data_IF_562350149678
#
_entry.id   IF_562350149678
#
_cell.length_a   1.000
_cell.length_b   1.000
_cell.length_c   1.000
_cell.angle_alpha   90.00
_cell.angle_beta   90.00
_cell.angle_gamma   90.00
#
_symmetry.space_group_name_H-M   'P 1'
#
loop_
_entity.id
_entity.type
_entity.pdbx_description
1 polymer ?
#
# COMPACT_ATOMS: atom_id res chain seq x y z
N UNK A 1 -18.10 2.75 6.15
CA UNK A 1 -17.38 4.17 5.18
C UNK A 1 -18.07 4.67 4.17
N UNK A 2 -17.94 5.99 4.54
CA UNK A 2 -18.66 6.84 4.10
C UNK A 2 -17.69 7.68 2.80
N UNK A 3 -18.05 8.04 1.34
CA UNK A 3 -18.05 8.66 0.47
C UNK A 3 -18.31 9.87 0.38
N UNK A 4 -17.40 10.88 0.96
CA UNK A 4 -17.69 12.48 1.14
C UNK A 4 -17.67 13.32 -0.09
N UNK A 5 -17.80 13.77 -1.14
CA UNK A 5 -17.81 14.61 -1.72
C UNK A 5 -17.68 16.21 -1.59
N UNK A 6 -16.40 16.85 -1.63
CA UNK A 6 -15.85 18.08 -1.55
C UNK A 6 -15.57 18.73 -2.76
N UNK A 7 -15.05 19.97 -2.94
CA UNK A 7 -14.78 20.91 -3.72
C UNK A 7 -13.31 20.71 -3.49
N UNK A 8 -12.69 20.44 -4.86
CA UNK A 8 -10.68 20.30 -4.48
C UNK A 8 -10.66 21.49 -4.36
N UNK A 9 -9.20 21.50 -3.40
CA UNK A 9 -9.01 23.08 -3.15
C UNK A 9 -7.79 23.78 -4.15
N UNK A 10 -8.29 24.70 -4.14
CA UNK A 10 -7.53 25.71 -5.29
C UNK A 10 -5.95 25.26 -5.10
N UNK A 11 -5.73 25.36 -6.66
CA UNK A 11 -4.25 25.48 -7.01
C UNK A 11 -3.46 24.08 -6.49
N UNK A 12 -4.32 22.98 -6.18
CA UNK A 12 -3.62 21.78 -5.68
C UNK A 12 -2.72 21.48 -6.33
N UNK A 13 -2.76 21.25 -7.58
CA UNK A 13 -1.90 21.06 -8.99
C UNK A 13 -0.55 21.40 -8.68
N UNK A 14 -0.62 22.97 -9.09
CA UNK A 14 0.62 23.29 -8.49
C UNK A 14 1.45 23.57 -7.48
N UNK A 15 0.82 23.48 -6.11
CA UNK A 15 1.20 22.70 -4.62
C UNK A 15 1.95 21.38 -4.72
N UNK A 16 0.86 20.60 -5.71
CA UNK A 16 1.68 19.13 -6.50
C UNK A 16 2.95 19.54 -6.77
N UNK A 17 3.14 19.70 -8.12
CA UNK A 17 4.00 19.96 -8.57
C UNK A 17 5.33 21.02 -8.08
N UNK A 18 4.81 21.91 -6.67
CA UNK A 18 5.86 22.35 -5.98
C UNK A 18 6.90 21.84 -4.85
N UNK A 19 5.63 21.01 -4.87
CA UNK A 19 6.13 19.82 -3.66
C UNK A 19 6.84 18.69 -4.35
N UNK A 20 7.43 18.33 -5.56
CA UNK A 20 7.50 17.69 -6.08
C UNK A 20 6.80 16.48 -6.99
N UNK A 21 5.73 15.99 -6.20
CA UNK A 21 4.16 15.24 -6.80
C UNK A 21 4.06 15.31 -8.20
N UNK A 22 5.51 14.76 -8.86
CA UNK A 22 5.41 15.32 -10.49
C UNK A 22 4.13 14.72 -11.72
N UNK A 23 3.67 13.30 -11.01
CA UNK A 23 3.44 12.30 -11.53
C UNK A 23 1.49 12.42 -11.22
N UNK A 24 1.09 13.97 -10.24
CA UNK A 24 -0.38 13.81 -10.03
C UNK A 24 -1.43 13.51 -10.87
N UNK A 25 -0.68 14.01 -12.22
CA UNK A 25 -1.51 13.77 -13.53
C UNK A 25 -0.88 12.96 -14.27
N UNK A 26 -1.18 11.76 -15.13
CA UNK A 26 -0.71 11.00 -16.12
C UNK A 26 -1.46 11.44 -17.19
N UNK A 27 -0.72 10.83 -18.59
CA UNK A 27 -1.52 11.23 -19.49
C UNK A 27 -2.86 11.88 -20.03
N UNK A 28 -2.78 13.45 -19.21
CA UNK A 28 -3.89 13.92 -19.12
C UNK A 28 -4.81 13.88 -17.97
N UNK A 29 -4.89 12.50 -17.41
CA UNK A 29 -5.59 11.97 -16.53
C UNK A 29 -5.49 12.28 -14.81
N UNK A 30 -6.04 12.99 -13.80
CA UNK A 30 -5.75 12.85 -12.72
C UNK A 30 -5.41 11.77 -12.26
N UNK A 31 -4.36 11.57 -11.70
CA UNK A 31 -3.45 10.18 -10.74
C UNK A 31 -4.32 10.50 -9.04
N UNK A 32 -4.12 11.56 -8.91
CA UNK A 32 -4.20 12.60 -7.40
C UNK A 32 -5.58 13.01 -7.76
N UNK A 33 -6.68 12.77 -7.18
CA UNK A 33 -8.39 13.47 -6.52
C UNK A 33 -8.65 13.53 -5.53
N UNK A 34 -9.14 14.98 -5.38
CA UNK A 34 -9.28 15.43 -4.35
C UNK A 34 -10.98 16.04 -3.94
N UNK A 35 -11.61 15.46 -5.29
CA UNK A 35 -13.34 15.71 -5.56
C UNK A 35 -14.00 15.07 -4.40
N UNK A 36 -13.37 13.74 -3.55
CA UNK A 36 -14.11 13.09 -2.27
C UNK A 36 -12.94 12.51 -1.51
N UNK A 37 -13.46 12.59 -0.57
CA UNK A 37 -12.43 11.80 0.41
C UNK A 37 -13.11 10.16 0.97
N UNK A 38 -12.34 8.93 1.71
CA UNK A 38 -13.38 8.33 2.40
C UNK A 38 -12.98 8.65 3.93
N UNK A 39 -14.18 8.45 4.65
CA UNK A 39 -14.51 8.48 6.32
C UNK A 39 -14.74 6.86 6.79
N UNK A 40 -13.49 6.19 7.33
CA UNK A 40 -13.89 5.17 7.80
C UNK A 40 -13.91 5.54 9.99
N UNK A 41 -14.92 4.42 10.63
CA UNK A 41 -14.69 4.39 11.63
C UNK A 41 -13.57 4.22 12.17
N UNK A 42 -13.50 4.34 13.28
CA UNK A 42 -12.07 3.31 14.16
C UNK A 42 -12.36 2.04 14.44
N UNK A 43 -13.64 1.82 14.37
CA UNK A 43 -13.71 -0.05 14.31
C UNK A 43 -13.56 -0.84 12.63
N UNK A 44 -14.21 -0.18 11.96
CA UNK A 44 -13.65 0.06 10.51
C UNK A 44 -12.45 -0.28 10.24
N UNK A 45 -11.26 0.51 10.85
CA UNK A 45 -9.43 0.93 10.60
C UNK A 45 -9.43 -0.60 11.34
N UNK A 46 -9.54 -0.59 12.93
CA UNK A 46 -8.99 -1.62 13.70
C UNK A 46 -9.09 -3.03 13.55
N UNK A 47 -10.55 -3.25 12.85
CA UNK A 47 -11.01 -4.41 13.25
C UNK A 47 -11.14 -4.97 11.54
N UNK A 48 -11.58 -4.28 10.54
CA UNK A 48 -11.70 -4.86 8.95
C UNK A 48 -10.21 -4.91 8.18
N UNK A 49 -9.79 -3.76 8.64
CA UNK A 49 -8.09 -3.34 7.72
C UNK A 49 -6.68 -3.94 8.66
N UNK A 50 -6.71 -3.23 9.66
CA UNK A 50 -5.56 -3.80 10.62
C UNK A 50 -5.32 -5.20 11.16
N UNK A 51 -6.31 -5.48 11.34
CA UNK A 51 -6.44 -7.11 11.82
C UNK A 51 -5.90 -8.01 10.65
N UNK A 52 -6.77 -8.20 9.78
CA UNK A 52 -6.59 -8.86 8.60
C UNK A 52 -5.44 -8.50 7.86
N UNK A 53 -4.48 -7.03 7.83
CA UNK A 53 -3.29 -7.03 7.03
C UNK A 53 -2.10 -7.47 7.82
N UNK A 54 -2.05 -7.76 9.58
CA UNK A 54 -1.29 -8.29 10.58
C UNK A 54 -1.39 -9.81 10.32
N UNK A 55 -2.49 -10.41 10.02
CA UNK A 55 -2.36 -11.51 10.12
C UNK A 55 -2.35 -12.25 8.59
N UNK A 56 -2.31 -11.36 7.35
CA UNK A 56 -1.87 -12.14 6.37
C UNK A 56 -0.37 -11.88 6.13
N UNK A 57 0.58 -10.54 6.80
CA UNK A 57 1.37 -10.43 6.50
C UNK A 57 2.44 -11.82 7.27
N UNK A 58 1.34 -12.03 8.77
CA UNK A 58 2.18 -13.04 9.23
C UNK A 58 1.94 -14.32 8.67
N UNK A 59 1.12 -14.90 7.89
CA UNK A 59 0.81 -16.01 6.72
C UNK A 59 2.07 -15.89 5.52
N UNK A 60 2.41 -14.58 5.51
CA UNK A 60 3.09 -14.29 3.77
C UNK A 60 4.77 -14.66 4.42
N UNK A 61 4.97 -14.15 6.14
CA UNK A 61 6.33 -14.44 6.30
C UNK A 61 6.67 -15.94 6.38
N UNK A 62 5.39 -16.67 7.09
CA UNK A 62 5.19 -18.00 6.85
C UNK A 62 5.66 -18.51 5.04
N UNK A 63 4.82 -18.46 4.74
CA UNK A 63 4.85 -18.83 3.60
C UNK A 63 6.31 -18.60 3.07
N UNK A 64 7.20 -17.00 3.19
CA UNK A 64 8.29 -17.36 2.36
C UNK A 64 9.09 -18.17 2.85
N UNK A 65 9.23 -18.47 4.37
CA UNK A 65 10.62 -19.07 5.25
C UNK A 65 10.08 -20.78 4.58
N UNK A 66 8.72 -21.29 3.84
CA UNK A 66 8.49 -22.15 3.82
C UNK A 66 9.23 -22.45 2.28
N UNK A 67 8.97 -21.58 1.52
CA UNK A 67 9.40 -21.32 0.06
C UNK A 67 11.33 -21.30 0.01
N UNK A 68 11.81 -20.58 0.72
CA UNK A 68 12.95 -20.48 0.56
C UNK A 68 13.60 -21.48 1.03
N UNK A 69 13.43 -22.68 1.99
CA UNK A 69 13.56 -23.68 1.98
C UNK A 69 13.18 -25.33 0.89
N UNK A 70 12.42 -24.59 0.24
CA UNK A 70 12.06 -25.69 -0.87
C UNK A 70 12.11 -25.49 -2.38
N UNK A 71 13.08 -26.39 -2.74
CA UNK A 71 13.52 -26.13 -4.22
C UNK A 71 12.43 -26.47 -5.48
N UNK A 72 11.78 -27.25 -4.76
CA UNK A 72 10.24 -27.43 -5.44
C UNK A 72 9.33 -26.50 -5.50
N UNK A 73 9.66 -25.64 -4.18
CA UNK A 73 8.52 -24.74 -4.22
C UNK A 73 8.53 -23.46 -5.13
N UNK A 74 10.06 -23.48 -4.98
CA UNK A 74 10.91 -22.34 -5.79
C UNK A 74 10.72 -22.67 -7.69
N UNK A 75 11.36 -23.98 -7.69
CA UNK A 75 10.44 -24.43 -9.18
C UNK A 75 9.03 -24.08 -9.39
N UNK A 76 8.12 -24.27 -8.62
CA UNK A 76 6.75 -24.18 -8.97
C UNK A 76 6.65 -22.24 -9.44
N UNK A 77 7.72 -21.39 -8.80
CA UNK A 77 7.45 -19.84 -8.62
C UNK A 77 8.30 -19.68 -9.75
N UNK A 78 8.64 -20.23 -10.67
CA UNK A 78 9.26 -20.00 -11.80
C UNK A 78 10.82 -19.58 -11.67
N UNK A 79 11.09 -19.01 -10.40
CA UNK A 79 12.39 -19.31 -10.10
C UNK A 79 13.59 -19.72 -10.56
N UNK A 80 14.18 -19.12 -11.12
CA UNK A 80 15.38 -19.52 -11.84
C UNK A 80 16.81 -20.43 -11.02
N UNK A 81 17.26 -21.64 -11.00
CA UNK A 81 17.90 -22.47 -9.85
C UNK A 81 19.08 -21.74 -9.61
N UNK A 82 19.33 -21.08 -10.55
CA UNK A 82 20.89 -20.10 -10.05
C UNK A 82 20.66 -19.13 -9.49
N UNK A 83 19.48 -18.72 -8.43
CA UNK A 83 19.13 -17.41 -7.92
C UNK A 83 18.65 -18.30 -6.41
N UNK A 84 18.39 -19.66 -6.16
CA UNK A 84 17.90 -20.14 -5.42
C UNK A 84 19.06 -20.65 -4.04
N UNK A 85 19.97 -20.78 -4.16
CA UNK A 85 20.65 -20.03 -2.63
C UNK A 85 21.15 -18.22 -2.22
N UNK A 86 21.16 -17.63 -3.79
CA UNK A 86 20.92 -16.62 -3.23
C UNK A 86 19.57 -15.93 -2.56
N UNK A 87 18.63 -16.12 -2.44
CA UNK A 87 17.41 -16.72 -1.73
C UNK A 87 17.17 -16.91 -0.29
N UNK A 88 17.90 -18.28 -0.38
CA UNK A 88 17.88 -19.43 0.29
C UNK A 88 18.77 -18.18 1.77
N UNK A 89 19.86 -17.76 1.34
CA UNK A 89 21.11 -17.23 2.11
C UNK A 89 20.58 -15.44 2.54
N UNK A 90 20.00 -14.29 1.46
CA UNK A 90 19.49 -13.41 1.51
C UNK A 90 17.90 -13.54 2.83
N UNK A 91 17.06 -14.86 3.21
CA UNK A 91 16.45 -14.69 3.99
C UNK A 91 17.09 -15.40 5.41
N UNK A 92 17.47 -16.52 5.12
CA UNK A 92 18.32 -16.49 6.24
C UNK A 92 19.52 -15.92 7.08
N UNK A 93 19.74 -14.94 6.81
CA UNK A 93 20.45 -13.62 6.94
C UNK A 93 19.88 -12.71 8.29
N UNK A 94 18.63 -12.99 8.10
CA UNK A 94 16.96 -11.99 9.02
C UNK A 94 17.37 -10.76 8.64
N UNK A 95 17.75 -10.38 7.39
CA UNK A 95 17.36 -8.77 7.23
C UNK A 95 16.13 -8.52 7.23
N UNK A 96 15.95 -7.49 8.27
CA UNK A 96 14.35 -6.75 8.56
C UNK A 96 13.77 -6.24 7.00
N UNK A 97 12.71 -6.58 6.69
CA UNK A 97 12.27 -6.07 5.32
C UNK A 97 11.73 -4.42 5.99
N UNK A 98 11.84 -3.66 4.94
CA UNK A 98 11.95 -1.82 5.29
C UNK A 98 10.58 -1.51 5.42
N UNK A 99 9.54 -1.95 4.15
CA UNK A 99 8.19 -1.71 3.93
C UNK A 99 7.52 -2.54 2.83
N UNK A 100 5.87 -2.40 3.34
CA UNK A 100 5.80 -3.26 1.97
C UNK A 100 4.19 -2.62 1.88
N UNK A 101 3.29 -2.81 0.66
CA UNK A 101 1.92 -2.68 0.30
C UNK A 101 1.93 -3.51 -0.12
N UNK A 102 0.10 -3.66 0.54
CA UNK A 102 -1.05 -4.95 0.28
C UNK A 102 -2.32 -4.27 -0.19
N UNK A 103 -2.70 -4.43 -1.35
CA UNK A 103 -3.69 -4.00 -1.83
C UNK A 103 -5.00 -4.86 -1.61
N UNK A 104 -6.07 -4.26 -1.50
CA UNK A 104 -7.63 -5.08 -0.44
C UNK A 104 -8.94 -4.30 -1.57
N UNK A 105 -9.86 -5.21 -1.34
CA UNK A 105 -11.11 -4.86 -1.92
C UNK A 105 -12.01 -4.99 -0.58
N UNK A 106 -12.13 -3.88 -0.21
CA UNK A 106 -13.10 -3.89 1.17
C UNK A 106 -14.51 -2.83 0.77
N UNK A 107 -16.17 -3.55 1.10
CA UNK A 107 -17.06 -2.99 0.94
C UNK A 107 -17.62 -1.86 2.14
N UNK A 108 -16.60 -1.66 3.08
CA UNK A 108 -17.39 -1.03 4.30
C UNK A 108 -17.79 -1.72 5.27
N UNK A 109 -18.14 -3.08 5.17
CA UNK A 109 -18.63 -4.43 5.63
C UNK A 109 -18.20 -5.94 5.73
N UNK A 110 -17.59 -5.96 7.20
CA UNK A 110 -16.78 -7.12 7.08
C UNK A 110 -15.08 -6.77 6.68
N UNK A 111 -14.39 -8.11 7.01
CA UNK A 111 -12.95 -7.84 6.75
C UNK A 111 -12.16 -7.56 5.43
N UNK A 112 -11.56 -6.77 5.43
CA UNK A 112 -11.06 -6.61 3.87
C UNK A 112 -10.06 -7.71 3.52
N UNK A 113 -10.59 -7.80 2.13
CA UNK A 113 -9.98 -9.25 1.27
C UNK A 113 -8.79 -9.12 0.10
N UNK A 114 -7.94 -9.60 0.47
CA UNK A 114 -6.75 -9.55 0.31
C UNK A 114 -6.67 -9.38 -1.74
N UNK A 115 -6.12 -8.72 -2.39
CA UNK A 115 -5.81 -8.74 -3.94
C UNK A 115 -4.36 -9.41 -4.44
N UNK A 116 -3.35 -8.71 -3.70
CA UNK A 116 -1.83 -8.56 -4.10
C UNK A 116 -0.71 -8.08 -3.07
N UNK A 117 -0.33 -8.87 -2.70
CA UNK A 117 1.03 -8.65 -1.68
C UNK A 117 2.46 -7.69 -3.01
N UNK A 118 2.59 -6.29 -2.33
CA UNK A 118 3.73 -5.68 -2.69
C UNK A 118 4.84 -5.46 -2.26
N UNK A 119 6.05 -6.04 -2.12
CA UNK A 119 7.04 -6.03 -1.16
C UNK A 119 8.23 -6.06 -1.70
N UNK A 120 8.25 -5.67 -3.19
CA UNK A 120 9.77 -5.42 -4.25
C UNK A 120 9.88 -4.30 -3.92
N UNK A 121 8.92 -3.51 -4.65
CA UNK A 121 9.08 -1.88 -5.28
C UNK A 121 7.39 -1.67 -5.28
N UNK A 122 7.21 -1.55 -3.42
CA UNK A 122 6.16 -1.37 -3.07
C UNK A 122 6.00 0.36 -3.15
N UNK A 123 4.78 1.49 -3.67
CA UNK A 123 4.77 2.38 -4.21
C UNK A 123 3.49 3.00 -2.87
N UNK A 124 3.50 4.60 -3.40
CA UNK A 124 2.34 5.38 -2.26
C UNK A 124 2.83 5.96 -1.08
N UNK A 125 4.14 5.70 -0.70
CA UNK A 125 4.43 6.59 0.19
C UNK A 125 4.40 7.75 0.49
N UNK A 126 5.14 8.29 -0.63
CA UNK A 126 5.00 9.60 -0.44
C UNK A 126 3.33 10.15 -0.26
N UNK A 127 2.50 10.10 -1.21
CA UNK A 127 1.23 9.94 -1.19
C UNK A 127 0.34 9.72 0.28
N UNK A 128 0.55 8.81 0.65
CA UNK A 128 0.06 8.81 1.79
C UNK A 128 0.82 9.09 3.25
N UNK A 129 1.77 9.32 3.29
CA UNK A 129 2.54 9.80 4.25
C UNK A 129 3.06 11.52 4.42
N UNK A 130 2.67 12.17 3.15
CA UNK A 130 2.93 13.72 2.97
C UNK A 130 2.32 14.45 2.26
N UNK A 131 1.74 13.70 1.20
CA UNK A 131 0.75 14.58 0.36
C UNK A 131 -0.58 14.71 1.32
N UNK A 132 -0.75 13.48 1.42
CA UNK A 132 -2.18 13.30 2.35
C UNK A 132 -2.77 14.21 3.60
N UNK A 133 -1.68 14.15 3.96
CA UNK A 133 -1.44 15.35 5.50
C UNK A 133 -1.61 16.21 4.74
N UNK A 134 -0.62 17.24 3.98
CA UNK A 134 -0.79 18.26 3.49
C UNK A 134 -2.46 18.61 3.04
N UNK A 135 -2.85 17.49 2.22
CA UNK A 135 -4.17 18.16 2.17
C UNK A 135 -5.27 18.21 2.99
N UNK A 136 -4.87 16.98 4.10
CA UNK A 136 -6.01 17.13 5.11
C UNK A 136 -5.56 18.25 5.96
N UNK A 137 -4.66 18.64 6.17
CA UNK A 137 -4.71 19.84 7.12
C UNK A 137 -5.11 21.12 6.29
N UNK A 138 -4.49 21.39 4.75
CA UNK A 138 -5.37 22.26 4.41
C UNK A 138 -6.84 22.50 4.19
N UNK A 139 -7.68 21.01 4.09
CA UNK A 139 -8.70 20.95 3.87
C UNK A 139 -9.55 21.44 5.23
N UNK A 140 -8.79 21.08 6.42
CA UNK A 140 -9.30 21.58 7.41
C UNK A 140 -9.17 23.15 7.75
N UNK A 141 -8.37 23.67 7.64
CA UNK A 141 -8.32 25.16 7.30
C UNK A 141 -9.52 26.29 6.48
N UNK A 142 -9.83 25.39 5.88
CA UNK A 142 -10.98 25.75 4.80
C UNK A 142 -12.46 25.85 5.05
N UNK A 143 -12.78 24.79 6.28
CA UNK A 143 -13.65 24.88 7.20
C UNK A 143 -14.37 23.79 6.02
#
# INVERSE_FOLDING_TARGET
MLRITIPERPQWQALAQQLGFHFHTIDGEPYWKESAYYQFTLEQVERDMETPTETLHEMCMALVDRVCRSEALLQRLAIPAHMWETIHRSWTSGQPPLYGRMDFAYSGDGPAKLLELNYDTPTSLYEAGFFQWVWLEQAIAQG
#
